data_IF_181833431489
#
_entry.id   IF_181833431489
#
_cell.length_a   1.000
_cell.length_b   1.000
_cell.length_c   1.000
_cell.angle_alpha   90.00
_cell.angle_beta   90.00
_cell.angle_gamma   90.00
#
_symmetry.space_group_name_H-M   'P 1'
#
loop_
_entity.id
_entity.type
_entity.pdbx_description
1 polymer ?
#
# COMPACT_ATOMS: atom_id res chain seq x y z
N UNK A 1 13.81 -10.58 8.77
CA UNK A 1 12.47 -10.91 8.84
C UNK A 1 11.96 -11.28 7.90
N UNK A 2 10.67 -12.33 8.00
CA UNK A 2 9.41 -13.01 6.80
C UNK A 2 8.71 -13.07 7.57
N UNK A 3 7.10 -12.51 7.19
CA UNK A 3 6.31 -12.28 7.36
C UNK A 3 5.22 -13.45 6.90
N UNK A 4 4.88 -14.19 6.74
CA UNK A 4 4.03 -15.08 5.85
C UNK A 4 2.81 -14.88 6.04
N UNK A 5 1.66 -14.72 5.02
CA UNK A 5 0.19 -14.45 4.91
C UNK A 5 -0.07 -15.74 4.79
N UNK A 6 -1.82 -16.05 5.36
CA UNK A 6 -2.74 -17.52 4.65
C UNK A 6 -2.83 -16.80 3.19
N UNK A 7 -3.47 -18.02 2.79
CA UNK A 7 -4.41 -17.43 1.49
C UNK A 7 -5.79 -17.21 1.83
N UNK A 8 -6.07 -15.85 0.61
CA UNK A 8 -7.47 -15.54 0.86
C UNK A 8 -7.51 -13.56 1.04
N UNK A 9 -8.58 -13.26 0.56
CA UNK A 9 -8.83 -11.77 0.69
C UNK A 9 -9.15 -11.69 2.06
N UNK A 10 -9.56 -12.02 3.22
CA UNK A 10 -9.42 -11.50 4.34
C UNK A 10 -7.89 -11.34 5.02
N UNK A 11 -7.07 -12.16 4.29
CA UNK A 11 -5.52 -11.86 4.44
C UNK A 11 -4.69 -11.07 4.32
N UNK A 12 -4.60 -9.40 5.17
CA UNK A 12 -4.09 -8.44 4.55
C UNK A 12 -3.01 -7.56 6.13
N UNK A 13 -2.45 -6.95 5.67
CA UNK A 13 -1.97 -6.21 7.16
C UNK A 13 -2.54 -4.87 7.30
N UNK A 14 -3.37 -3.90 7.84
CA UNK A 14 -3.61 -2.99 7.79
C UNK A 14 -3.63 -1.91 8.44
N UNK A 15 -2.71 -0.91 8.56
CA UNK A 15 -2.80 -0.24 9.53
C UNK A 15 -3.57 1.36 9.54
N UNK A 16 -4.43 1.19 10.67
CA UNK A 16 -5.47 2.17 10.25
C UNK A 16 -4.98 3.50 11.03
N UNK A 17 -6.10 4.72 10.70
CA UNK A 17 -5.64 5.61 10.69
C UNK A 17 -4.66 6.26 12.40
N UNK A 18 -3.72 6.82 12.19
CA UNK A 18 -3.23 7.33 13.46
C UNK A 18 -2.65 6.07 14.14
N UNK A 19 -2.45 5.07 13.65
CA UNK A 19 -1.49 3.70 13.73
C UNK A 19 -0.14 4.01 13.00
N UNK A 20 0.53 3.08 13.27
CA UNK A 20 2.60 3.22 12.78
C UNK A 20 2.40 1.60 12.79
N UNK A 21 2.99 1.57 11.26
CA UNK A 21 4.21 0.60 10.69
C UNK A 21 5.37 1.10 10.85
N UNK A 22 6.29 0.45 11.45
CA UNK A 22 7.78 0.29 11.43
C UNK A 22 8.41 -1.34 11.04
N UNK A 23 8.55 -0.82 9.69
CA UNK A 23 9.35 -2.13 8.71
C UNK A 23 10.58 -1.58 8.39
N UNK A 24 11.62 -1.63 9.37
CA UNK A 24 13.02 -0.96 9.01
C UNK A 24 13.93 -2.35 8.30
N UNK A 25 13.98 -2.71 7.31
CA UNK A 25 15.32 -3.90 7.08
C UNK A 25 16.42 -3.14 6.09
N UNK A 26 17.35 -3.58 5.85
CA UNK A 26 18.15 -3.49 5.61
C UNK A 26 18.70 -4.20 3.79
N UNK A 27 19.63 -3.37 3.52
CA UNK A 27 19.76 -4.32 2.11
C UNK A 27 20.01 -6.03 1.94
N UNK A 28 20.70 -6.24 2.80
CA UNK A 28 21.43 -7.96 3.21
C UNK A 28 20.44 -8.16 3.81
N UNK A 29 19.29 -7.66 4.77
CA UNK A 29 18.09 -8.53 5.42
C UNK A 29 17.12 -7.78 5.47
N UNK A 30 16.21 -7.75 3.94
CA UNK A 30 15.08 -6.93 4.07
C UNK A 30 13.86 -7.53 4.66
N UNK A 31 13.03 -6.74 5.10
CA UNK A 31 11.82 -7.58 5.51
C UNK A 31 11.12 -7.82 4.46
N UNK A 32 10.29 -9.05 3.90
CA UNK A 32 10.17 -9.81 3.75
C UNK A 32 8.11 -9.61 3.80
N UNK A 33 7.23 -9.27 3.41
CA UNK A 33 5.66 -9.91 3.28
C UNK A 33 5.72 -10.87 2.46
N UNK A 34 5.05 -11.90 2.39
CA UNK A 34 5.02 -12.54 1.36
C UNK A 34 3.41 -14.02 1.67
N UNK A 35 3.46 -14.95 0.69
CA UNK A 35 2.57 -16.26 0.65
C UNK A 35 3.27 -17.06 1.95
N UNK A 36 2.32 -17.92 2.69
CA UNK A 36 2.36 -18.86 3.37
C UNK A 36 2.30 -20.12 2.36
N UNK A 37 3.09 -20.57 1.58
CA UNK A 37 3.16 -21.57 0.67
C UNK A 37 4.44 -21.67 0.07
N UNK A 38 4.54 -23.14 -0.72
CA UNK A 38 5.66 -23.38 -1.85
C UNK A 38 5.75 -23.35 -2.94
N UNK A 39 4.55 -22.79 -3.22
CA UNK A 39 4.29 -22.38 -4.70
C UNK A 39 3.06 -21.12 -4.68
N UNK A 40 3.48 -20.04 -4.61
CA UNK A 40 2.91 -18.84 -4.67
C UNK A 40 2.64 -18.21 -5.74
N UNK A 41 1.76 -18.07 -6.01
CA UNK A 41 1.14 -17.51 -7.27
C UNK A 41 0.69 -16.14 -6.78
N UNK A 42 0.30 -15.01 -8.18
CA UNK A 42 -0.56 -13.48 -7.83
C UNK A 42 -1.70 -13.75 -7.20
N UNK A 43 -2.24 -13.10 -5.88
CA UNK A 43 -3.55 -12.46 -5.32
C UNK A 43 -3.70 -13.47 -4.33
N UNK A 44 -2.05 -14.33 -3.63
CA UNK A 44 -2.30 -15.32 -2.74
C UNK A 44 -3.35 -15.05 -1.80
N UNK A 45 -2.84 -13.65 -1.22
CA UNK A 45 -3.29 -12.57 0.49
C UNK A 45 -3.27 -10.92 -0.44
N UNK A 46 -3.71 -10.35 0.70
CA UNK A 46 -4.36 -8.96 0.33
C UNK A 46 -3.39 -7.55 0.44
N UNK A 47 -2.43 -8.57 0.90
CA UNK A 47 -1.28 -7.33 0.83
C UNK A 47 -1.57 -6.10 2.24
N UNK A 48 -0.36 -4.81 1.80
CA UNK A 48 0.12 -3.79 3.08
C UNK A 48 -0.83 -2.76 2.66
N UNK A 49 -1.72 -2.19 3.64
CA UNK A 49 -2.58 -1.13 3.60
C UNK A 49 -2.18 0.08 4.73
N UNK A 50 -1.94 1.48 4.26
CA UNK A 50 -1.46 2.66 5.81
C UNK A 50 -2.85 3.08 5.10
N UNK A 51 -3.35 3.50 6.21
CA UNK A 51 -4.61 4.61 6.04
C UNK A 51 -3.81 5.87 6.67
N UNK A 52 -3.23 6.69 6.34
CA UNK A 52 -2.83 8.13 7.26
C UNK A 52 -4.14 9.19 7.14
N UNK A 53 -3.40 10.73 7.27
CA UNK A 53 -4.41 11.62 7.88
C UNK A 53 -4.33 12.66 6.79
N UNK A 54 -3.67 12.69 5.69
CA UNK A 54 -2.81 13.53 4.72
C UNK A 54 -4.45 14.01 3.69
N UNK A 55 -4.49 15.13 3.11
CA UNK A 55 -5.43 15.50 2.48
C UNK A 55 -5.87 14.08 1.13
N UNK A 56 -6.85 14.40 1.05
CA UNK A 56 -7.32 13.45 -0.41
C UNK A 56 -8.28 14.23 -1.07
N UNK A 57 -8.67 14.28 -2.37
CA UNK A 57 -9.61 15.54 -2.95
C UNK A 57 -11.25 14.86 -3.08
N UNK A 58 -11.48 13.75 -1.89
CA UNK A 58 -12.72 13.41 -1.51
C UNK A 58 -13.05 12.07 -2.91
N UNK A 59 -14.43 11.77 -2.60
CA UNK A 59 -15.08 10.59 -3.74
C UNK A 59 -15.23 11.96 -4.64
N UNK A 60 -15.25 11.55 -6.16
CA UNK A 60 -16.07 11.95 -7.00
C UNK A 60 -17.83 12.75 -6.67
N UNK A 61 -18.35 12.53 -6.47
CA UNK A 61 -20.05 12.91 -5.40
C UNK A 61 -20.28 13.93 -4.66
N UNK A 62 -19.00 13.46 -3.76
CA UNK A 62 -19.28 14.41 -1.97
C UNK A 62 -18.28 15.00 -1.76
N UNK A 63 -16.94 15.18 -2.42
CA UNK A 63 -15.39 15.48 -2.54
C UNK A 63 -15.33 16.07 -0.70
N UNK A 64 -15.76 14.96 0.21
CA UNK A 64 -15.19 14.94 1.17
C UNK A 64 -13.42 14.75 1.23
N UNK A 65 -13.54 15.14 2.86
CA UNK A 65 -11.98 14.88 3.25
C UNK A 65 -11.16 13.91 3.71
N UNK A 66 -12.63 12.79 3.85
CA UNK A 66 -12.46 11.41 4.32
C UNK A 66 -13.05 10.86 3.49
N UNK A 67 -12.31 9.24 3.14
CA UNK A 67 -13.00 7.79 2.84
C UNK A 67 -13.03 6.72 3.55
N UNK A 68 -13.61 6.06 2.93
CA UNK A 68 -13.54 4.34 3.92
C UNK A 68 -12.55 3.56 2.75
N UNK A 69 -11.66 2.75 3.27
CA UNK A 69 -11.15 2.08 2.77
C UNK A 69 -11.67 1.33 1.86
N UNK A 70 -11.58 0.63 0.40
CA UNK A 70 -12.19 -0.36 -0.65
C UNK A 70 -12.39 -1.15 0.02
N UNK A 71 -11.65 -1.76 0.25
CA UNK A 71 -12.08 -3.46 1.06
C UNK A 71 -12.63 -3.68 2.40
N UNK A 72 -12.30 -2.41 3.33
CA UNK A 72 -12.85 -2.75 4.68
C UNK A 72 -13.27 -0.98 5.06
N UNK A 73 -14.80 -1.13 4.80
CA UNK A 73 -15.62 0.43 5.15
C UNK A 73 -15.11 0.79 6.89
N UNK A 74 -14.91 -0.35 7.65
CA UNK A 74 -14.80 0.21 8.91
C UNK A 74 -13.79 0.60 9.19
N UNK A 75 -12.79 0.59 8.09
CA UNK A 75 -11.56 2.11 8.30
C UNK A 75 -11.95 3.19 7.64
N UNK A 76 -11.56 4.30 8.12
CA UNK A 76 -11.36 5.60 7.41
C UNK A 76 -10.06 6.05 7.20
N UNK A 77 -9.45 6.81 6.32
CA UNK A 77 -8.79 7.69 6.21
C UNK A 77 -8.96 9.15 5.30
N UNK A 78 -7.79 9.90 5.12
CA UNK A 78 -7.69 11.00 4.36
C UNK A 78 -7.75 12.07 5.75
N UNK A 79 -7.95 13.27 5.70
CA UNK A 79 -8.28 14.31 6.72
C UNK A 79 -7.04 15.71 5.73
N UNK A 80 -6.73 16.08 7.26
CA UNK A 80 -5.77 18.08 6.49
C UNK A 80 -4.79 17.86 6.91
N UNK A 81 -3.45 16.66 7.60
CA UNK A 81 -2.53 16.92 7.68
C UNK A 81 -1.80 16.35 6.89
N UNK A 82 -1.13 17.15 6.23
CA UNK A 82 -0.26 16.92 5.09
C UNK A 82 1.17 15.96 5.59
N UNK A 83 1.41 16.36 7.06
CA UNK A 83 2.71 16.03 7.27
C UNK A 83 2.64 14.40 8.36
N UNK A 84 1.01 14.07 7.95
CA UNK A 84 1.17 12.67 8.88
C UNK A 84 2.07 11.58 8.91
N UNK A 85 2.44 11.18 9.97
CA UNK A 85 3.38 10.36 9.51
C UNK A 85 2.56 8.60 10.34
N UNK A 86 3.01 7.78 9.09
CA UNK A 86 2.27 6.34 9.43
C UNK A 86 3.39 5.34 9.88
N UNK A 87 4.69 6.17 10.44
CA UNK A 87 5.96 4.85 10.43
C UNK A 87 6.61 4.58 9.51
N UNK A 88 7.57 4.15 8.91
CA UNK A 88 8.62 3.59 8.11
C UNK A 88 8.56 2.25 7.69
N UNK A 89 8.51 2.15 5.78
CA UNK A 89 8.89 1.05 5.25
C UNK A 89 10.61 1.33 4.58
N UNK A 90 11.49 0.15 5.38
CA UNK A 90 12.81 0.49 4.17
C UNK A 90 13.08 -1.13 4.32
N UNK A 91 14.04 -1.52 2.75
CA UNK A 91 14.00 -2.36 2.32
C UNK A 91 13.24 -3.78 2.69
N UNK A 92 12.26 -3.11 2.00
CA UNK A 92 10.95 -4.20 2.25
C UNK A 92 10.69 -4.88 1.01
N UNK A 93 10.11 -6.04 0.89
CA UNK A 93 9.83 -6.91 0.08
C UNK A 93 8.38 -7.45 0.30
N UNK A 94 7.17 -7.17 -1.09
CA UNK A 94 6.04 -7.53 -0.46
C UNK A 94 5.86 -8.40 -2.00
N UNK A 95 5.04 -9.78 -1.80
CA UNK A 95 5.20 -10.55 -2.86
C UNK A 95 3.73 -11.40 -2.83
N UNK A 96 3.41 -11.59 -4.03
CA UNK A 96 2.30 -12.49 -4.10
C UNK A 96 1.05 -12.10 -3.64
N UNK A 97 1.32 -10.65 -3.53
CA UNK A 97 -0.30 -9.66 -2.78
C UNK A 97 -1.52 -9.49 -3.52
N UNK A 98 -2.55 -8.60 -3.41
CA UNK A 98 -3.68 -8.16 -4.65
C UNK A 98 -4.60 -9.63 -4.58
N UNK A 99 -5.29 -10.09 -3.35
CA UNK A 99 -6.28 -10.70 -3.66
C UNK A 99 -7.40 -9.94 -3.66
N UNK A 100 -8.45 -10.34 -4.91
CA UNK A 100 -9.46 -9.83 -5.11
C UNK A 100 -10.94 -10.21 -4.49
N UNK A 101 -11.87 -9.71 -4.08
CA UNK A 101 -13.44 -10.03 -3.66
C UNK A 101 -14.46 -10.63 -4.87
N UNK A 102 -14.40 -9.29 -5.84
CA UNK A 102 -14.75 -9.21 -6.51
C UNK A 102 -14.28 -8.42 -8.00
N UNK A 103 -14.68 -8.30 -8.97
CA UNK A 103 -13.74 -7.26 -10.11
C UNK A 103 -13.81 -5.17 -9.80
N UNK A 104 -14.85 -5.42 -8.86
CA UNK A 104 -14.70 -3.98 -8.04
C UNK A 104 -14.28 -3.86 -6.81
N UNK A 105 -13.81 -5.18 -5.87
CA UNK A 105 -12.85 -5.02 -4.87
C UNK A 105 -11.79 -5.72 -4.30
N UNK A 106 -10.90 -4.73 -4.80
CA UNK A 106 -9.42 -5.69 -4.91
C UNK A 106 -8.31 -4.95 -3.89
N UNK A 107 -7.32 -5.81 -3.97
CA UNK A 107 -6.21 -5.64 -2.65
C UNK A 107 -5.10 -5.52 -3.91
N UNK A 108 -4.05 -4.13 -3.88
CA UNK A 108 -2.83 -4.17 -4.35
C UNK A 108 -1.78 -4.43 -3.48
N UNK A 109 -0.50 -4.53 -4.16
CA UNK A 109 0.46 -4.86 -3.51
C UNK A 109 0.49 -3.95 -2.07
N UNK A 110 0.87 -2.82 -2.50
CA UNK A 110 1.08 -1.43 -1.05
C UNK A 110 0.05 -0.51 -1.85
N UNK A 111 -0.93 -0.08 -0.56
CA UNK A 111 -2.19 0.40 -0.23
C UNK A 111 -1.86 2.01 0.42
N UNK A 112 -2.10 2.84 0.04
CA UNK A 112 -1.37 4.07 0.75
C UNK A 112 -2.73 5.57 0.70
N UNK A 113 -3.55 4.76 1.79
CA UNK A 113 -4.47 5.47 1.72
C UNK A 113 -4.83 7.13 2.63
N UNK A 114 -4.25 8.18 1.86
CA UNK A 114 -4.00 9.35 2.73
C UNK A 114 -2.97 9.27 3.58
N UNK A 115 -1.99 9.20 2.95
CA UNK A 115 -0.54 9.20 3.98
C UNK A 115 0.12 10.26 3.50
N UNK A 116 0.88 10.90 4.73
CA UNK A 116 1.72 11.83 4.57
C UNK A 116 3.05 12.30 4.42
N UNK A 117 3.58 13.25 4.18
CA UNK A 117 5.29 12.94 4.15
C UNK A 117 5.76 13.35 4.81
N UNK A 118 4.84 13.17 6.36
CA UNK A 118 6.05 12.31 7.44
C UNK A 118 6.19 11.00 7.28
N UNK A 119 5.69 10.08 6.66
CA UNK A 119 5.93 8.88 6.78
C UNK A 119 7.03 8.53 5.50
N UNK A 120 7.58 7.43 5.99
CA UNK A 120 9.26 6.96 5.11
C UNK A 120 9.03 6.03 4.37
N UNK A 121 8.88 5.91 3.11
CA UNK A 121 8.78 4.51 2.32
C UNK A 121 10.47 5.13 1.69
N UNK A 122 10.84 4.15 1.28
CA UNK A 122 11.76 4.15 0.51
C UNK A 122 12.64 2.62 0.23
N UNK A 123 13.11 2.23 -0.96
CA UNK A 123 13.66 0.82 -1.55
C UNK A 123 12.48 -0.45 -1.12
N UNK A 124 11.44 -0.13 -1.85
CA UNK A 124 10.89 -1.44 -1.95
C UNK A 124 10.71 -1.99 -3.00
N UNK A 125 10.23 -3.43 -2.53
CA UNK A 125 9.78 -4.53 -3.97
C UNK A 125 8.71 -4.89 -3.53
N UNK A 126 7.83 -4.58 -4.95
CA UNK A 126 6.75 -5.56 -5.05
C UNK A 126 6.24 -6.55 -6.08
N UNK A 127 6.59 -7.83 -5.83
CA UNK A 127 6.59 -8.88 -7.23
C UNK A 127 5.19 -9.46 -7.05
N UNK A 128 4.44 -9.90 -8.81
CA UNK A 128 3.55 -10.41 -8.48
C UNK A 128 2.25 -10.03 -7.75
N UNK A 129 1.85 -9.10 -7.36
CA UNK A 129 0.48 -8.34 -7.27
C UNK A 129 -0.84 -8.62 -8.31
N UNK A 130 -2.04 -9.53 -7.83
CA UNK A 130 -3.05 -9.41 -9.04
C UNK A 130 -4.04 -8.42 -9.28
N UNK A 131 -3.71 -7.25 -8.91
CA UNK A 131 -3.92 -5.50 -9.59
C UNK A 131 -2.32 -5.06 -8.94
N UNK A 132 -2.87 -3.57 -8.86
CA UNK A 132 -1.58 -2.89 -8.65
C UNK A 132 -0.53 -3.39 -8.08
N UNK A 133 0.82 -3.00 -8.01
CA UNK A 133 1.70 -2.70 -7.39
C UNK A 133 1.99 -2.23 -6.06
N UNK A 134 1.41 -0.61 -6.74
CA UNK A 134 1.54 0.16 -5.31
C UNK A 134 -0.02 1.13 -5.88
N UNK A 135 -0.93 1.39 -5.20
CA UNK A 135 -1.99 2.91 -5.40
C UNK A 135 -1.76 3.51 -3.91
N UNK A 136 -1.99 4.75 -4.87
CA UNK A 136 -1.63 6.08 -4.08
C UNK A 136 -3.34 6.68 -3.83
N UNK A 137 -3.85 6.39 -3.15
CA UNK A 137 -5.56 7.14 -2.72
C UNK A 137 -4.90 8.45 -1.98
N UNK A 138 -4.68 9.44 -2.82
CA UNK A 138 -4.67 11.23 -2.57
C UNK A 138 -3.57 11.15 -1.51
N UNK A 139 -2.98 11.43 -0.60
CA UNK A 139 -1.84 12.04 0.22
C UNK A 139 -0.98 12.75 -0.28
N UNK A 140 0.10 12.55 0.56
CA UNK A 140 1.56 13.74 0.33
C UNK A 140 2.89 12.94 0.41
N UNK A 141 2.91 11.37 0.74
CA UNK A 141 4.03 10.81 0.59
C UNK A 141 4.83 10.78 -0.50
N UNK A 142 6.32 10.50 0.24
CA UNK A 142 7.34 10.42 -1.17
C UNK A 142 7.71 9.08 -0.96
N UNK A 143 7.85 8.79 -1.97
CA UNK A 143 8.51 7.23 -2.52
C UNK A 143 9.43 7.25 -3.18
N UNK A 144 10.69 6.69 -2.56
CA UNK A 144 12.20 6.37 -2.85
C UNK A 144 12.46 4.88 -3.46
N UNK A 145 12.88 4.76 -4.90
CA UNK A 145 13.79 3.78 -4.33
C UNK A 145 12.67 2.49 -4.79
N UNK A 146 11.75 2.27 -5.62
CA UNK A 146 10.44 1.27 -5.84
C UNK A 146 10.63 0.42 -6.94
N UNK A 147 11.10 -0.84 -7.00
CA UNK A 147 10.85 -1.66 -8.20
C UNK A 147 9.22 -2.34 -8.18
N UNK A 148 8.65 -2.44 -8.95
CA UNK A 148 7.40 -3.25 -9.44
C UNK A 148 7.61 -4.18 -10.38
N UNK A 149 7.56 -5.22 -10.19
CA UNK A 149 7.58 -6.44 -11.22
C UNK A 149 6.45 -7.26 -11.07
N UNK A 150 5.91 -7.19 -12.70
CA UNK A 150 4.93 -8.21 -12.79
C UNK A 150 3.64 -7.77 -12.25
N UNK A 151 3.03 -6.78 -12.05
CA UNK A 151 1.33 -6.94 -11.18
C UNK A 151 0.63 -7.04 -12.46
N UNK A 152 -0.66 -7.82 -12.04
CA UNK A 152 -1.65 -8.12 -13.09
C UNK A 152 -2.43 -6.60 -13.94
N UNK A 153 -2.12 -5.51 -12.69
CA UNK A 153 -2.47 -4.26 -13.75
C UNK A 153 -1.74 -3.10 -13.56
N UNK A 154 -1.36 -2.09 -12.83
CA UNK A 154 -0.93 -0.90 -12.88
C UNK A 154 0.77 -1.15 -11.97
N UNK A 155 1.70 -0.38 -12.24
CA UNK A 155 2.61 -0.34 -11.89
C UNK A 155 3.01 0.33 -10.54
N UNK A 156 2.09 1.42 -10.82
CA UNK A 156 1.90 2.60 -9.82
C UNK A 156 0.25 3.35 -10.57
N UNK A 157 -0.58 2.91 -9.91
CA UNK A 157 -1.96 4.24 -9.91
C UNK A 157 -1.71 5.02 -8.98
N UNK A 158 -2.51 6.35 -9.48
CA UNK A 158 -2.43 7.86 -8.80
C UNK A 158 -4.08 8.18 -8.88
N UNK A 159 -4.61 8.21 -7.63
CA UNK A 159 -5.90 8.14 -7.69
C UNK A 159 -6.15 9.49 -6.63
N UNK A 160 -7.37 10.17 -6.36
CA UNK A 160 -7.81 10.77 -5.11
C UNK A 160 -6.91 12.00 -5.21
N UNK A 161 -6.27 13.00 -5.89
CA UNK A 161 -5.50 14.01 -5.95
C UNK A 161 -4.12 13.88 -5.35
N UNK A 162 -3.54 12.59 -5.49
CA UNK A 162 -2.09 12.47 -4.67
C UNK A 162 -1.43 13.40 -5.30
N UNK A 163 -0.40 14.08 -4.19
CA UNK A 163 0.46 15.02 -4.68
C UNK A 163 2.16 15.10 -3.81
N UNK A 164 2.48 13.74 -3.73
CA UNK A 164 3.68 13.36 -3.31
C UNK A 164 4.97 13.12 -4.27
N UNK A 165 5.67 12.60 -4.05
CA UNK A 165 7.11 12.51 -5.17
C UNK A 165 7.61 11.28 -5.34
N UNK A 166 7.39 10.53 -6.33
CA UNK A 166 8.21 9.66 -6.73
C UNK A 166 9.64 9.46 -7.32
N UNK A 167 10.89 9.13 -6.63
CA UNK A 167 12.34 9.33 -7.11
C UNK A 167 12.47 7.73 -7.26
N UNK A 168 13.29 7.56 -8.46
CA UNK A 168 13.91 6.51 -8.63
C UNK A 168 12.96 5.04 -8.70
N UNK A 169 11.41 5.16 -9.14
CA UNK A 169 11.12 4.08 -9.66
C UNK A 169 10.49 3.60 -10.66
N UNK A 170 10.74 2.26 -10.67
CA UNK A 170 10.80 1.60 -12.33
C UNK A 170 9.60 0.16 -12.00
N UNK A 171 8.87 0.38 -13.13
CA UNK A 171 7.92 -0.95 -13.10
C UNK A 171 8.19 -1.52 -14.56
#
# INVERSE_FOLDING_TARGET
TTIKAREGFSSYLLVAQGGKLYADGTADKPIVFTANTTSPVSGYWGGVIINGKAPISGSKTDKSDTALTEINNDYKYGGSAADDNSGSLTYVKICYAGARSTADIEHNGLTLNGVGNGTKIENIYVLESADDAIEFFGGTVNVTNLLAVNPDDDMFDFTQGYCGTLKNCYG
#
